data_IF_858761476818
#
_entry.id   IF_858761476818
#
_cell.length_a   1.000
_cell.length_b   1.000
_cell.length_c   1.000
_cell.angle_alpha   90.00
_cell.angle_beta   90.00
_cell.angle_gamma   90.00
#
_symmetry.space_group_name_H-M   'P 1'
#
loop_
_entity.id
_entity.type
_entity.pdbx_description
1 polymer ?
#
# COMPACT_ATOMS: atom_id res chain seq x y z
N UNK A 1 11.89 8.52 -6.29
CA UNK A 1 10.22 8.43 -5.88
C UNK A 1 9.93 7.28 -6.40
N UNK A 2 9.22 6.38 -5.60
CA UNK A 2 8.92 4.78 -6.36
C UNK A 2 8.08 5.35 -7.51
N UNK A 3 8.41 4.28 -8.42
CA UNK A 3 7.13 4.19 -9.46
C UNK A 3 5.90 4.16 -8.93
N UNK A 4 5.01 4.94 -9.75
CA UNK A 4 3.51 4.67 -9.03
C UNK A 4 2.88 3.09 -9.10
N UNK A 5 3.88 2.46 -10.34
CA UNK A 5 3.61 0.51 -10.39
C UNK A 5 4.25 0.36 -8.71
N UNK A 6 5.62 0.23 -8.55
CA UNK A 6 5.80 -0.24 -7.07
C UNK A 6 4.88 -0.14 -6.01
N UNK A 7 4.37 1.08 -5.80
CA UNK A 7 2.91 1.62 -5.13
C UNK A 7 1.89 0.87 -5.01
N UNK A 8 1.74 0.58 -6.40
CA UNK A 8 -0.03 -0.24 -7.05
C UNK A 8 0.26 -1.60 -6.54
N UNK A 9 1.46 -2.53 -7.16
CA UNK A 9 1.90 -3.55 -6.45
C UNK A 9 1.64 -3.96 -5.21
N UNK A 10 2.39 -3.29 -3.76
CA UNK A 10 2.30 -3.04 -2.26
C UNK A 10 1.19 -3.00 -2.19
N UNK A 11 -0.13 -1.92 -2.58
CA UNK A 11 -0.83 -1.67 -2.43
C UNK A 11 -2.04 -3.15 -2.62
N UNK A 12 -1.75 -4.26 -3.65
CA UNK A 12 -2.24 -5.18 -3.96
C UNK A 12 -1.94 -6.20 -3.53
N UNK A 13 -0.66 -6.33 -2.51
CA UNK A 13 -0.55 -7.42 -1.94
C UNK A 13 -0.97 -7.50 -0.49
N UNK A 14 -1.29 -5.97 0.22
CA UNK A 14 -1.83 -5.89 1.25
C UNK A 14 -3.05 -6.17 1.11
N UNK A 15 -4.28 -5.84 0.01
CA UNK A 15 -5.40 -5.65 -0.39
C UNK A 15 -5.85 -7.90 -0.34
N UNK A 16 -5.00 -8.00 -0.84
CA UNK A 16 -4.89 -9.29 -1.18
C UNK A 16 -4.68 -10.41 0.70
N UNK A 17 -3.66 -9.79 1.15
CA UNK A 17 -3.57 -10.75 2.34
C UNK A 17 -4.94 -10.12 3.45
N UNK A 18 -4.99 -9.17 3.54
CA UNK A 18 -5.97 -8.59 4.64
C UNK A 18 -7.61 -8.85 3.69
N UNK A 19 -8.06 -8.24 2.97
CA UNK A 19 -8.77 -7.93 2.31
C UNK A 19 -9.68 -9.48 1.34
N UNK A 20 -8.74 -10.14 0.85
CA UNK A 20 -8.71 -11.41 -0.11
C UNK A 20 -8.92 -10.46 -1.74
N UNK A 21 -8.71 -9.55 -1.69
CA UNK A 21 -8.78 -8.73 -3.03
C UNK A 21 -7.80 -8.49 -4.02
N UNK A 22 -7.40 -9.20 -5.11
CA UNK A 22 -6.34 -9.22 -5.65
C UNK A 22 -6.27 -8.09 -6.60
N UNK A 23 -6.76 -7.30 -6.51
CA UNK A 23 -6.39 -6.23 -7.10
C UNK A 23 -7.17 -4.83 -6.93
N UNK A 24 -6.87 -3.73 -6.89
CA UNK A 24 -7.40 -2.46 -6.37
C UNK A 24 -8.02 -1.64 -8.07
N UNK A 25 -7.23 -1.62 -9.18
CA UNK A 25 -7.69 -1.47 -10.21
C UNK A 25 -9.34 -1.90 -10.58
N UNK A 26 -9.83 -0.91 -10.81
CA UNK A 26 -11.53 -0.72 -11.45
C UNK A 26 -11.54 -1.80 -12.29
N UNK A 27 -12.29 -2.77 -12.65
CA UNK A 27 -12.87 -3.55 -13.64
C UNK A 27 -14.01 -3.94 -14.18
N UNK A 28 -15.14 -2.80 -13.32
CA UNK A 28 -16.27 -2.29 -14.40
C UNK A 28 -17.28 -3.36 -14.48
N UNK A 29 -17.27 -3.93 -13.23
CA UNK A 29 -17.74 -5.66 -12.62
C UNK A 29 -18.12 -5.13 -11.20
N UNK A 30 -19.70 -5.49 -11.54
CA UNK A 30 -20.02 -5.12 -9.95
C UNK A 30 -19.29 -6.39 -8.80
N UNK A 31 -19.08 -7.74 -8.88
CA UNK A 31 -18.50 -9.07 -8.28
C UNK A 31 -17.32 -8.83 -8.39
N UNK A 32 -16.04 -7.88 -8.95
CA UNK A 32 -15.18 -7.88 -8.97
C UNK A 32 -15.15 -6.21 -8.15
N UNK A 33 -15.39 -5.16 -8.22
CA UNK A 33 -15.53 -3.96 -7.83
C UNK A 33 -15.90 -3.92 -6.16
N UNK A 34 -16.60 -4.46 -6.16
CA UNK A 34 -17.44 -4.56 -4.98
C UNK A 34 -17.57 -5.62 -3.60
N UNK A 35 -16.39 -5.65 -2.59
CA UNK A 35 -16.06 -7.02 -1.46
C UNK A 35 -16.95 -6.42 -0.72
N UNK A 36 -17.60 -7.46 0.07
CA UNK A 36 -17.91 -7.33 1.53
C UNK A 36 -16.93 -8.01 2.04
N UNK A 37 -15.97 -7.29 2.87
CA UNK A 37 -14.89 -7.03 3.79
C UNK A 37 -15.53 -6.83 5.51
N UNK A 38 -14.74 -7.82 6.27
CA UNK A 38 -14.80 -7.24 7.77
C UNK A 38 -14.06 -6.34 7.98
N UNK A 39 -15.12 -5.51 9.00
CA UNK A 39 -14.17 -4.34 9.27
C UNK A 39 -12.65 -4.73 10.32
N UNK A 40 -12.76 -6.15 10.97
CA UNK A 40 -11.55 -6.01 11.34
C UNK A 40 -10.57 -6.11 10.25
N UNK A 41 -10.65 -6.92 8.71
CA UNK A 41 -9.91 -6.98 8.08
C UNK A 41 -9.51 -5.60 7.08
N UNK A 42 -10.35 -4.49 7.19
CA UNK A 42 -10.21 -3.22 7.13
C UNK A 42 -8.63 -2.89 7.97
N UNK A 43 -9.74 -3.19 9.06
CA UNK A 43 -8.33 -2.50 10.06
C UNK A 43 -6.64 -2.86 9.70
N UNK A 44 -6.51 -3.98 9.59
CA UNK A 44 -5.02 -4.73 9.44
C UNK A 44 -4.63 -4.37 8.55
N UNK A 45 -5.78 -4.01 7.16
CA UNK A 45 -4.72 -3.54 5.95
C UNK A 45 -4.48 -2.13 6.42
N UNK A 46 -5.26 -0.90 6.67
CA UNK A 46 -4.78 -0.06 6.92
C UNK A 46 -3.39 0.10 7.82
N UNK A 47 -3.11 -0.85 8.73
CA UNK A 47 -2.37 -0.97 9.94
C UNK A 47 -0.99 -1.63 9.10
N UNK A 48 -1.17 -2.38 8.52
CA UNK A 48 0.03 -2.82 7.48
C UNK A 48 0.58 -1.74 6.12
N UNK A 49 -0.80 -1.19 5.83
CA UNK A 49 0.00 0.02 5.01
C UNK A 49 0.50 1.21 5.54
N UNK A 50 0.10 1.48 7.15
CA UNK A 50 0.85 2.52 7.80
C UNK A 50 2.45 2.14 7.73
N UNK A 51 2.02 0.87 8.32
CA UNK A 51 3.55 0.73 8.93
C UNK A 51 4.46 0.50 7.53
N UNK A 52 4.62 0.10 6.78
CA UNK A 52 5.01 0.25 4.88
C UNK A 52 5.20 1.54 4.89
N UNK A 53 4.63 2.06 4.84
CA UNK A 53 4.67 4.08 4.50
C UNK A 53 5.86 4.16 5.73
N UNK A 54 5.85 3.91 6.89
CA UNK A 54 6.85 4.42 7.56
C UNK A 54 8.15 3.79 6.96
N UNK A 55 8.26 2.34 7.10
CA UNK A 55 9.55 1.71 6.48
C UNK A 55 9.61 2.49 5.08
N UNK A 56 9.17 2.61 4.07
CA UNK A 56 9.06 3.29 3.05
C UNK A 56 10.23 4.67 3.20
N UNK A 57 9.04 5.37 4.46
CA UNK A 57 10.12 6.91 4.98
C UNK A 57 11.78 6.58 5.75
N UNK A 58 11.50 5.93 6.61
CA UNK A 58 12.91 5.53 7.06
C UNK A 58 13.89 4.95 6.05
N UNK A 59 13.73 4.61 4.67
CA UNK A 59 14.55 3.85 3.92
C UNK A 59 15.07 5.13 2.92
N UNK A 60 14.38 6.09 2.52
CA UNK A 60 14.76 7.71 2.44
C UNK A 60 15.42 8.04 3.08
N UNK A 61 16.92 8.05 3.34
CA UNK A 61 17.67 8.48 3.90
C UNK A 61 17.79 9.70 2.63
N UNK A 62 17.30 10.81 2.98
CA UNK A 62 18.24 11.91 2.19
C UNK A 62 19.79 12.19 2.63
N UNK A 63 20.52 12.34 0.89
CA UNK A 63 21.65 12.60 1.29
C UNK A 63 22.05 13.48 1.94
N UNK A 64 22.06 13.54 3.44
CA UNK A 64 22.77 14.60 4.28
C UNK A 64 23.54 15.55 2.79
N UNK A 65 23.15 16.65 2.35
CA UNK A 65 24.05 17.78 1.70
C UNK A 65 25.17 18.17 2.52
N UNK A 66 26.23 17.91 1.90
CA UNK A 66 27.69 17.93 2.20
C UNK A 66 27.40 19.80 3.29
N UNK A 67 27.51 19.50 4.62
CA UNK A 67 27.55 20.76 5.29
C UNK A 67 28.80 21.56 4.37
N UNK A 68 29.03 22.44 3.56
CA UNK A 68 29.99 23.25 2.91
C UNK A 68 30.46 23.79 5.04
N UNK A 69 32.03 23.22 4.76
CA UNK A 69 33.20 24.16 5.66
C UNK A 69 34.18 25.22 4.83
#
# INVERSE_FOLDING_TARGET
MKSSQEIDQLFNRIANEHLYIETLETQHRDRLDFHEVAVWGIKCALAAAYAEGIAAGKKVKVPRSKQCN
#
